data_IF_578806497803
#
_entry.id   IF_578806497803
#
_cell.length_a   1.000
_cell.length_b   1.000
_cell.length_c   1.000
_cell.angle_alpha   90.00
_cell.angle_beta   90.00
_cell.angle_gamma   90.00
#
_symmetry.space_group_name_H-M   'P 1'
#
loop_
_entity.id
_entity.type
_entity.pdbx_description
1 polymer ?
#
# COMPACT_ATOMS: atom_id res chain seq x y z
N UNK A 1 12.18 31.79 -33.78
CA UNK A 1 10.57 31.69 -32.62
C UNK A 1 10.66 29.95 -33.04
N UNK A 2 11.33 29.20 -33.43
CA UNK A 2 11.57 27.68 -33.46
C UNK A 2 12.12 26.88 -32.28
N UNK A 3 12.98 27.80 -31.66
CA UNK A 3 13.66 26.89 -30.27
C UNK A 3 12.55 27.01 -29.19
N UNK A 4 11.91 27.74 -29.02
CA UNK A 4 11.42 28.51 -28.07
C UNK A 4 10.13 26.83 -28.06
N UNK A 5 9.15 26.72 -29.27
CA UNK A 5 8.64 25.58 -29.57
C UNK A 5 9.24 24.39 -29.33
N UNK A 6 10.43 24.04 -29.58
CA UNK A 6 10.43 22.77 -29.29
C UNK A 6 10.81 22.74 -28.09
N UNK A 7 11.31 23.67 -26.83
CA UNK A 7 11.76 23.08 -25.92
C UNK A 7 10.27 23.28 -24.91
N UNK A 8 9.34 24.19 -25.44
CA UNK A 8 7.57 23.23 -24.96
C UNK A 8 7.57 21.98 -25.02
N UNK A 9 7.54 21.70 -26.27
CA UNK A 9 7.11 19.99 -26.59
C UNK A 9 7.85 19.39 -25.78
N UNK A 10 8.71 19.45 -25.66
CA UNK A 10 10.39 18.59 -24.50
C UNK A 10 9.54 18.70 -22.96
N UNK A 11 9.32 19.97 -22.43
CA UNK A 11 8.66 19.80 -21.74
C UNK A 11 7.50 19.06 -21.26
N UNK A 12 6.25 19.59 -22.05
CA UNK A 12 5.08 18.88 -22.12
C UNK A 12 5.61 17.08 -22.13
N UNK A 13 5.93 16.90 -23.03
CA UNK A 13 6.69 15.50 -23.10
C UNK A 13 7.37 15.15 -21.73
N UNK A 14 8.22 15.32 -21.01
CA UNK A 14 9.07 15.17 -19.80
C UNK A 14 7.95 15.19 -18.56
N UNK A 15 6.86 16.24 -18.85
CA UNK A 15 5.97 16.53 -17.41
C UNK A 15 4.98 15.09 -17.77
N UNK A 16 4.49 14.83 -19.20
CA UNK A 16 3.46 13.82 -19.55
C UNK A 16 4.16 12.46 -19.05
N UNK A 17 5.52 11.90 -18.83
CA UNK A 17 5.68 11.14 -18.87
C UNK A 17 6.32 11.13 -17.04
N UNK A 18 6.47 12.07 -16.30
CA UNK A 18 6.71 12.08 -15.33
C UNK A 18 5.21 11.55 -14.60
N UNK A 19 4.14 12.28 -14.99
CA UNK A 19 2.57 11.78 -14.58
C UNK A 19 2.04 10.24 -14.79
N UNK A 20 2.91 9.81 -15.79
CA UNK A 20 2.79 8.56 -15.86
C UNK A 20 3.53 7.29 -15.03
N UNK A 21 4.86 7.86 -15.06
CA UNK A 21 5.25 7.22 -14.01
C UNK A 21 5.43 6.70 -12.33
N UNK A 22 4.37 7.99 -12.37
CA UNK A 22 3.69 8.17 -10.53
C UNK A 22 2.74 7.25 -9.96
N UNK A 23 1.77 6.26 -11.16
CA UNK A 23 0.89 5.50 -10.81
C UNK A 23 1.69 4.29 -10.51
N UNK A 24 2.33 3.83 -9.89
CA UNK A 24 2.78 2.20 -9.57
C UNK A 24 1.46 2.04 -8.90
N UNK A 25 0.55 0.77 -9.22
CA UNK A 25 0.16 0.23 -8.12
C UNK A 25 0.93 -0.09 -7.08
N UNK A 26 0.68 0.08 -6.02
CA UNK A 26 1.29 -0.11 -4.79
C UNK A 26 0.40 -1.71 -4.83
N UNK A 27 1.28 -2.83 -4.89
CA UNK A 27 0.82 -4.30 -4.39
C UNK A 27 0.21 -3.98 -3.27
N UNK A 28 -1.41 -4.23 -3.24
CA UNK A 28 -1.97 -4.24 -2.06
C UNK A 28 -2.17 -5.74 -0.94
N UNK A 29 -0.91 -5.26 -0.57
CA UNK A 29 -0.30 -6.30 0.33
C UNK A 29 -1.30 -6.05 1.62
N UNK A 30 -2.04 -7.42 2.04
CA UNK A 30 -2.85 -6.93 3.50
C UNK A 30 -1.85 -6.66 4.30
N UNK A 31 -2.42 -6.14 5.91
CA UNK A 31 -1.61 -6.28 7.03
C UNK A 31 -1.08 -7.27 7.46
N UNK A 32 -0.22 -6.99 8.60
CA UNK A 32 -0.07 -8.15 9.29
C UNK A 32 -0.23 -7.64 10.90
N UNK A 33 -1.79 -8.14 11.18
CA UNK A 33 -2.16 -8.07 12.30
C UNK A 33 -1.83 -9.13 13.71
N UNK A 34 -1.22 -9.04 14.66
CA UNK A 34 -0.36 -9.55 15.61
C UNK A 34 -0.76 -9.36 16.70
N UNK A 35 -1.24 -11.13 17.69
CA UNK A 35 -1.47 -11.02 18.36
C UNK A 35 -0.99 -11.95 19.33
N UNK A 36 -0.75 -11.03 20.42
CA UNK A 36 -1.38 -10.00 21.63
C UNK A 36 -1.26 -8.42 21.13
N UNK A 37 -0.23 -8.52 20.29
CA UNK A 37 0.21 -7.16 20.28
C UNK A 37 -0.58 -5.78 19.52
N UNK A 38 -1.56 -6.28 19.07
CA UNK A 38 -2.43 -5.30 18.24
C UNK A 38 -4.05 -5.55 18.87
N UNK A 39 -3.79 -6.83 19.02
CA UNK A 39 -5.62 -7.36 19.85
C UNK A 39 -5.32 -8.27 20.73
N UNK A 40 -5.68 -8.11 22.05
CA UNK A 40 -5.72 -8.92 23.18
C UNK A 40 -6.39 -10.36 22.89
N UNK A 41 -6.87 -10.55 21.99
CA UNK A 41 -7.91 -11.90 21.98
C UNK A 41 -7.59 -12.27 19.86
N UNK A 42 -7.63 -13.86 19.93
CA UNK A 42 -7.74 -14.49 18.31
C UNK A 42 -9.22 -13.51 17.37
N UNK A 43 -10.50 -13.83 18.60
CA UNK A 43 -11.43 -13.33 17.86
C UNK A 43 -11.70 -11.44 17.34
N UNK A 44 -10.80 -11.13 18.53
CA UNK A 44 -11.20 -9.32 18.09
C UNK A 44 -10.06 -9.01 16.36
N UNK A 45 -8.71 -9.70 16.48
CA UNK A 45 -8.07 -9.46 15.29
C UNK A 45 -8.84 -10.56 13.95
N UNK A 46 -9.78 -11.20 14.36
CA UNK A 46 -10.58 -11.73 12.94
C UNK A 46 -11.98 -10.74 12.82
N UNK A 47 -12.11 -10.08 13.77
CA UNK A 47 -13.48 -9.14 13.67
C UNK A 47 -12.61 -7.86 13.03
N UNK A 48 -11.45 -7.29 12.95
CA UNK A 48 -11.08 -6.25 12.27
C UNK A 48 -10.05 -6.99 10.92
N UNK A 49 -9.96 -7.96 10.88
CA UNK A 49 -9.10 -8.23 9.62
C UNK A 49 -9.97 -8.12 8.53
N UNK A 50 -9.40 -7.42 7.62
CA UNK A 50 -9.84 -7.16 6.22
C UNK A 50 -8.89 -8.35 5.09
N UNK A 51 -9.83 -8.05 3.65
CA UNK A 51 -9.45 -9.12 2.72
C UNK A 51 -7.75 -9.15 2.56
N UNK A 52 -6.69 -10.48 2.61
CA UNK A 52 -5.35 -10.28 2.53
C UNK A 52 -4.43 -10.10 3.97
N UNK A 53 -5.49 -9.60 4.27
CA UNK A 53 -4.42 -9.60 5.86
C UNK A 53 -3.94 -11.17 6.89
N UNK A 54 -3.28 -10.92 7.23
CA UNK A 54 -2.61 -11.82 7.45
C UNK A 54 -2.06 -12.09 9.17
N UNK A 55 -2.96 -13.16 9.91
CA UNK A 55 -3.12 -12.94 11.29
C UNK A 55 -1.84 -13.44 12.06
N UNK A 56 -0.58 -13.07 12.33
CA UNK A 56 0.37 -13.48 13.01
C UNK A 56 -0.30 -13.86 14.83
N UNK A 57 0.15 -15.17 14.52
CA UNK A 57 -0.45 -15.59 16.39
C UNK A 57 0.96 -15.72 17.06
N UNK A 58 1.02 -15.43 17.78
CA UNK A 58 2.43 -15.39 18.72
C UNK A 58 2.11 -16.70 19.69
N UNK A 59 3.29 -17.34 20.37
CA UNK A 59 3.21 -18.20 21.15
C UNK A 59 2.53 -18.02 22.59
N UNK A 60 1.61 -18.76 22.75
CA UNK A 60 0.96 -18.39 24.11
C UNK A 60 -0.44 -19.05 24.35
N UNK A 61 -0.76 -18.94 25.41
CA UNK A 61 -2.21 -19.70 25.51
C UNK A 61 -3.44 -18.22 25.54
N UNK A 62 -4.31 -18.97 24.64
CA UNK A 62 -5.52 -17.86 24.29
C UNK A 62 -6.87 -18.51 24.49
N UNK A 63 -7.88 -18.06 25.45
CA UNK A 63 -9.22 -18.34 25.61
C UNK A 63 -9.87 -17.54 24.83
N UNK A 64 -11.02 -18.39 23.95
CA UNK A 64 -12.41 -18.37 23.72
C UNK A 64 -13.59 -16.88 24.10
#
# INVERSE_FOLDING_TARGET
MDGLRGLALLLLVAMGVLLVVGVSAEDAEGATITVPDDHPTIQEAIDNAQDWDTILIKDGTYMG
#
